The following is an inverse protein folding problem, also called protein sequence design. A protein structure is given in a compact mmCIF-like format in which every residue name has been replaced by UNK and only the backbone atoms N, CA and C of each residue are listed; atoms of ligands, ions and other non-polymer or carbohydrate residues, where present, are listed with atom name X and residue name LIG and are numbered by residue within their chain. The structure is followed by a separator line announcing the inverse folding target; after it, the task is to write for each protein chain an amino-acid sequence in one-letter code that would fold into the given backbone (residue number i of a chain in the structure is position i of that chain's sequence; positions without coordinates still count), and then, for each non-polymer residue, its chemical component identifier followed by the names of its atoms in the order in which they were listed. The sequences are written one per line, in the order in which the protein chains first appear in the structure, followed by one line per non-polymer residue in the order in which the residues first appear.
data_IF_909844866538
#
_entry.id   IF_909844866538
#
_cell.length_a   1.000
_cell.length_b   1.000
_cell.length_c   1.000
_cell.angle_alpha   90.00
_cell.angle_beta   90.00
_cell.angle_gamma   90.00
#
_symmetry.space_group_name_H-M   'P 1'
#
loop_
_entity.id
_entity.type
_entity.pdbx_description
1 polymer ?
#
# COMPACT_ATOMS: atom_id res chain seq x y z
N UNK A 1 9.96 -14.24 -11.21
CA UNK A 1 8.75 -13.84 -11.43
C UNK A 1 7.85 -14.70 -11.88
N UNK A 2 8.13 -16.20 -11.72
CA UNK A 2 7.03 -17.02 -11.70
C UNK A 2 6.57 -17.94 -10.70
N UNK A 3 7.30 -17.94 -9.34
CA UNK A 3 7.18 -18.53 -8.10
C UNK A 3 5.80 -17.55 -7.70
N UNK A 4 5.68 -16.03 -7.19
CA UNK A 4 4.80 -15.91 -7.48
C UNK A 4 3.59 -15.77 -7.32
N UNK A 5 3.39 -16.50 -9.00
CA UNK A 5 2.71 -16.43 -9.55
C UNK A 5 1.91 -17.62 -9.17
N UNK A 6 2.82 -18.86 -9.06
CA UNK A 6 2.41 -19.99 -8.77
C UNK A 6 1.90 -20.37 -7.59
N UNK A 7 2.10 -19.14 -6.60
CA UNK A 7 1.71 -19.61 -5.18
C UNK A 7 0.33 -18.71 -5.21
N UNK A 8 0.27 -17.24 -6.10
CA UNK A 8 -1.02 -16.88 -6.06
C UNK A 8 -2.05 -18.12 -6.91
N UNK A 9 -1.68 -18.84 -7.98
CA UNK A 9 -2.67 -19.20 -8.56
C UNK A 9 -2.84 -20.66 -7.82
N UNK A 10 -2.10 -21.22 -6.84
CA UNK A 10 -2.53 -22.39 -6.10
C UNK A 10 -3.61 -22.09 -5.15
N UNK A 11 -3.08 -20.85 -4.43
CA UNK A 11 -4.38 -20.28 -3.35
C UNK A 11 -5.54 -19.87 -3.55
N UNK A 12 -5.34 -19.34 -5.03
CA UNK A 12 -6.79 -18.79 -5.68
C UNK A 12 -7.50 -20.13 -6.11
N UNK A 13 -7.24 -21.16 -6.40
CA UNK A 13 -7.36 -22.46 -6.97
C UNK A 13 -8.11 -23.53 -5.88
N UNK A 14 -6.89 -23.31 -4.78
CA UNK A 14 -7.70 -24.12 -3.45
C UNK A 14 -8.56 -23.30 -2.73
N UNK A 15 -9.04 -22.01 -2.95
CA UNK A 15 -10.21 -21.10 -2.84
C UNK A 15 -11.30 -21.96 -3.19
N UNK A 16 -11.20 -22.10 -4.32
CA UNK A 16 -12.16 -22.78 -5.31
C UNK A 16 -12.75 -23.79 -4.39
N UNK A 17 -11.71 -24.73 -3.78
CA UNK A 17 -12.76 -25.82 -3.53
C UNK A 17 -13.08 -26.15 -1.38
N UNK A 18 -11.79 -24.77 -1.33
CA UNK A 18 -12.07 -25.27 0.63
C UNK A 18 -11.98 -23.67 0.73
N UNK A 19 -12.80 -22.46 0.29
CA UNK A 19 -13.19 -21.70 0.94
C UNK A 19 -14.80 -21.58 1.31
N UNK A 20 -15.22 -22.34 1.50
CA UNK A 20 -16.31 -22.56 2.71
C UNK A 20 -16.32 -22.02 4.19
N UNK A 21 -17.09 -21.26 4.41
CA UNK A 21 -16.95 -21.03 5.48
C UNK A 21 -17.88 -22.26 7.14
N UNK A 22 -18.40 -22.90 5.96
CA UNK A 22 -18.78 -24.10 6.61
C UNK A 22 -18.12 -25.50 6.60
N UNK A 23 -17.67 -25.91 7.17
CA UNK A 23 -17.23 -27.11 7.98
C UNK A 23 -17.52 -28.20 8.42
N UNK A 24 -17.55 -29.28 7.65
CA UNK A 24 -18.18 -30.53 8.12
C UNK A 24 -16.97 -31.53 8.43
N UNK A 25 -17.03 -32.47 9.10
CA UNK A 25 -15.68 -33.29 9.89
C UNK A 25 -14.81 -34.07 8.81
N UNK A 26 -15.33 -33.91 7.70
CA UNK A 26 -14.66 -34.85 6.58
C UNK A 26 -13.90 -33.75 5.46
N UNK A 27 -14.13 -32.12 5.49
CA UNK A 27 -13.63 -31.49 4.34
C UNK A 27 -12.50 -30.51 5.32
N UNK A 28 -11.25 -29.91 4.36
CA UNK A 28 -10.92 -28.95 4.57
C UNK A 28 -11.75 -27.54 4.66
N UNK A 29 -11.21 -26.39 5.62
CA UNK A 29 -11.87 -25.13 4.93
C UNK A 29 -10.63 -24.15 5.16
N UNK A 30 -10.11 -23.50 4.21
CA UNK A 30 -8.66 -22.57 4.26
C UNK A 30 -9.14 -21.33 5.01
N UNK A 31 -10.76 -21.06 5.66
CA UNK A 31 -10.83 -19.78 6.44
C UNK A 31 -11.67 -20.02 7.28
N UNK A 32 -11.00 -21.05 8.38
CA UNK A 32 -11.69 -21.94 9.43
C UNK A 32 -10.42 -22.31 10.30
N UNK A 33 -10.69 -22.15 11.62
CA UNK A 33 -9.31 -22.20 12.91
C UNK A 33 -10.48 -23.40 13.61
N UNK A 34 -9.73 -24.38 13.59
CA UNK A 34 -11.02 -24.78 15.21
C UNK A 34 -10.21 -24.62 16.17
N UNK A 35 -11.33 -25.05 17.49
CA UNK A 35 -11.06 -24.11 18.69
C UNK A 35 -10.10 -25.44 19.07
N UNK A 36 -8.99 -24.68 19.92
CA UNK A 36 -8.56 -23.51 20.46
C UNK A 36 -7.92 -21.88 19.57
N UNK A 37 -7.81 -22.38 18.33
CA UNK A 37 -6.66 -22.25 17.71
C UNK A 37 -7.90 -20.71 16.76
N UNK A 38 -7.38 -19.55 16.15
CA UNK A 38 -7.82 -18.58 15.50
C UNK A 38 -6.70 -18.08 14.49
N UNK A 39 -7.43 -17.46 12.98
CA UNK A 39 -6.14 -17.34 11.96
C UNK A 39 -5.51 -18.31 11.70
N UNK A 40 -5.56 -19.10 11.62
CA UNK A 40 -4.49 -19.92 11.25
C UNK A 40 -4.43 -20.09 9.50
N UNK A 41 -3.12 -19.82 9.48
CA UNK A 41 -2.88 -19.59 7.79
C UNK A 41 -3.39 -18.25 7.69
N UNK A 42 -4.63 -18.34 7.19
CA UNK A 42 -6.11 -16.97 6.78
C UNK A 42 -6.66 -16.35 8.33
N UNK A 43 -7.11 -15.20 7.63
CA UNK A 43 -8.13 -14.99 9.02
C UNK A 43 -8.98 -15.84 9.00
N UNK A 44 -9.79 -15.85 10.08
CA UNK A 44 -11.22 -16.41 9.67
C UNK A 44 -12.86 -15.79 9.77
N UNK A 45 -12.16 -14.36 9.67
CA UNK A 45 -12.99 -14.04 9.09
C UNK A 45 -12.75 -13.24 7.11
N UNK A 46 -11.94 -13.93 7.06
CA UNK A 46 -11.70 -14.19 5.34
C UNK A 46 -12.89 -14.57 4.70
N UNK A 47 -12.84 -13.59 3.42
CA UNK A 47 -14.24 -14.65 2.90
C UNK A 47 -13.83 -14.94 1.50
N UNK A 48 -12.56 -14.09 1.11
CA UNK A 48 -12.09 -14.54 -0.49
C UNK A 48 -10.56 -13.79 -0.71
N UNK A 49 -9.82 -14.15 -1.48
CA UNK A 49 -8.31 -13.95 -1.37
C UNK A 49 -8.59 -12.98 -3.06
N UNK A 50 -8.15 -12.19 -3.37
CA UNK A 50 -8.59 -11.16 -4.57
C UNK A 50 -6.68 -11.42 -5.29
N UNK A 51 -6.40 -12.09 -6.08
CA UNK A 51 -5.47 -11.65 -6.87
C UNK A 51 -5.14 -10.22 -7.17
N UNK A 52 -3.64 -9.83 -6.62
CA UNK A 52 -2.92 -8.72 -7.57
C UNK A 52 -2.18 -9.06 -8.37
N UNK A 53 -2.27 -7.51 -9.76
CA UNK A 53 -1.76 -7.65 -10.69
C UNK A 53 -0.14 -7.68 -10.49
N UNK A 54 1.25 -8.04 -11.28
CA UNK A 54 2.37 -8.36 -10.94
C UNK A 54 3.09 -6.39 -10.77
N UNK A 55 2.56 -5.61 -11.21
CA UNK A 55 2.72 -4.51 -11.10
C UNK A 55 2.44 -3.54 -9.71
N UNK A 56 1.49 -4.57 -9.10
CA UNK A 56 0.42 -4.00 -7.64
C UNK A 56 1.09 -4.62 -6.19
N UNK A 57 1.90 -5.62 -6.38
CA UNK A 57 2.36 -6.42 -5.67
C UNK A 57 3.63 -5.93 -4.96
N UNK A 58 4.02 -4.94 -4.94
CA UNK A 58 5.20 -4.40 -4.14
C UNK A 58 4.30 -4.05 -2.68
N UNK A 59 4.69 -4.27 -1.26
CA UNK A 59 4.54 -3.61 -0.51
C UNK A 59 4.18 -2.50 -0.17
N UNK A 60 5.44 -1.87 -0.27
CA UNK A 60 4.96 -0.22 -0.76
C UNK A 60 3.98 0.26 -1.39
N UNK A 61 3.56 -0.02 -2.51
CA UNK A 61 2.10 0.27 -3.14
C UNK A 61 1.15 -0.07 -2.46
N UNK A 62 0.83 -1.61 -2.16
CA UNK A 62 -0.02 -2.06 -0.84
C UNK A 62 -0.44 -1.05 0.06
N UNK A 63 0.72 -0.65 0.96
CA UNK A 63 0.56 -0.35 1.95
C UNK A 63 0.30 1.38 1.74
N UNK A 64 0.23 2.01 0.34
CA UNK A 64 0.11 3.09 0.45
C UNK A 64 2.07 3.80 0.74
N UNK A 65 1.55 5.28 0.98
CA UNK A 65 2.67 6.31 1.31
C UNK A 65 2.70 6.59 2.96
N UNK A 66 1.51 6.48 3.73
CA UNK A 66 1.03 6.67 5.03
C UNK A 66 1.95 5.62 6.15
N UNK A 67 1.33 4.31 5.59
CA UNK A 67 1.75 3.36 6.44
C UNK A 67 3.29 2.95 6.67
N UNK A 68 4.17 2.97 5.63
CA UNK A 68 5.58 2.69 5.84
C UNK A 68 6.15 3.54 6.35
N UNK A 69 5.83 5.05 6.39
CA UNK A 69 6.33 6.13 6.95
C UNK A 69 5.87 6.13 8.38
N UNK A 70 4.56 5.86 8.94
CA UNK A 70 4.30 5.80 10.03
C UNK A 70 5.14 4.74 11.05
N UNK A 71 5.67 3.46 10.51
CA UNK A 71 6.03 2.53 10.84
C UNK A 71 7.53 3.05 11.06
N UNK A 72 8.02 3.51 9.94
CA UNK A 72 9.43 3.79 10.52
C UNK A 72 9.54 5.25 11.59
N UNK A 73 8.66 6.08 11.76
CA UNK A 73 8.33 6.89 13.16
C UNK A 73 8.58 6.11 14.23
N UNK A 74 7.69 4.96 14.04
CA UNK A 74 7.73 4.19 15.16
C UNK A 74 9.39 3.02 15.73
N UNK A 75 10.00 2.71 14.32
CA UNK A 75 10.88 2.08 14.29
C UNK A 75 12.08 2.38 15.05
N UNK A 76 12.52 1.59 16.11
CA UNK A 76 14.07 2.34 16.85
C UNK A 76 14.88 1.99 16.07
N UNK A 77 14.86 1.57 14.94
CA UNK A 77 15.81 1.32 13.82
C UNK A 77 16.19 2.09 12.30
N UNK A 78 15.00 2.92 12.78
CA UNK A 78 14.58 3.96 11.28
C UNK A 78 16.16 5.32 11.25
N UNK A 79 16.94 5.50 10.48
CA UNK A 79 17.68 6.51 10.52
C UNK A 79 17.20 7.98 10.66
N UNK A 80 17.72 8.86 11.45
CA UNK A 80 17.28 10.24 12.26
C UNK A 80 16.83 11.04 11.34
N UNK A 81 17.07 10.78 10.02
CA UNK A 81 16.50 12.09 8.73
C UNK A 81 15.26 11.34 8.04
N UNK A 82 14.56 10.55 8.80
CA UNK A 82 13.51 10.01 8.54
C UNK A 82 12.18 10.19 9.46
N UNK A 83 12.42 11.07 10.61
CA UNK A 83 12.00 11.17 11.15
C UNK A 83 11.08 12.63 11.30
N UNK A 84 11.76 13.64 10.38
CA UNK A 84 11.52 14.55 9.61
C UNK A 84 10.38 14.79 8.57
N UNK A 85 9.09 15.31 9.21
CA UNK A 85 7.90 15.37 8.38
C UNK A 85 8.26 16.35 7.28
N UNK A 86 9.56 17.27 7.18
CA UNK A 86 9.63 18.18 6.01
C UNK A 86 10.80 17.58 5.17
N UNK A 87 11.32 16.06 5.33
CA UNK A 87 12.05 15.39 4.64
C UNK A 87 11.20 14.56 3.37
N UNK A 88 10.06 15.38 2.99
CA UNK A 88 9.19 14.66 1.56
C UNK A 88 9.53 15.61 0.36
N UNK A 89 10.61 15.03 -0.09
CA UNK A 89 10.95 15.70 -1.41
C UNK A 89 9.88 16.05 -2.33
N UNK A 90 8.06 15.54 -2.22
CA UNK A 90 7.18 15.97 -2.79
C UNK A 90 6.49 16.99 -2.22
N UNK A 91 6.49 17.78 -0.83
CA UNK A 91 6.04 18.49 -0.19
C UNK A 91 7.31 19.65 -0.45
N UNK A 92 8.29 19.65 -0.92
CA UNK A 92 9.30 20.79 -1.08
C UNK A 92 9.30 20.96 -2.08
N UNK A 93 9.35 20.20 -3.52
CA UNK A 93 9.21 20.42 -5.20
C UNK A 93 7.64 21.05 -5.14
N UNK A 94 6.70 20.49 -4.51
CA UNK A 94 5.90 21.05 -4.83
C UNK A 94 5.30 22.43 -3.80
N UNK A 95 5.73 22.92 -3.24
CA UNK A 95 6.05 24.24 -2.32
C UNK A 95 7.22 25.39 -3.58
N UNK A 96 8.14 25.06 -4.24
CA UNK A 96 9.12 25.19 -5.43
C UNK A 96 8.21 25.30 -6.50
N UNK A 97 7.92 24.34 -6.90
CA UNK A 97 6.65 24.64 -8.20
C UNK A 97 5.87 25.49 -7.68
N UNK A 98 4.81 25.93 -7.02
CA UNK A 98 3.90 26.99 -7.54
C UNK A 98 5.07 28.30 -6.62
N UNK A 99 5.72 28.36 -6.19
CA UNK A 99 6.23 29.78 -5.87
C UNK A 99 7.10 30.07 -7.30
N UNK A 100 7.86 29.01 -7.94
CA UNK A 100 8.16 29.64 -8.97
C UNK A 100 7.34 29.89 -10.19
N UNK A 101 5.95 29.16 -10.39
CA UNK A 101 5.18 29.26 -10.91
C UNK A 101 4.72 30.94 -11.06
N UNK A 102 4.25 30.98 -9.40
CA UNK A 102 3.67 32.40 -9.24
C UNK A 102 4.67 33.36 -8.99
N UNK A 103 6.27 33.44 -9.05
CA UNK A 103 6.74 34.76 -9.49
C UNK A 103 6.52 34.75 -11.19
N UNK A 104 6.67 33.49 -11.88
CA UNK A 104 6.57 33.89 -13.17
C UNK A 104 4.91 34.58 -13.90
N UNK A 105 4.14 34.77 -13.05
CA UNK A 105 3.04 34.93 -13.23
C UNK A 105 2.89 36.57 -12.80
N UNK A 106 3.37 36.47 -11.45
CA UNK A 106 3.61 38.15 -11.20
C UNK A 106 4.91 38.94 -11.79
N UNK A 107 6.10 38.60 -12.59
CA UNK A 107 6.28 38.99 -13.18
C UNK A 107 5.89 39.25 -14.76
N UNK A 108 5.03 38.83 -15.65
CA UNK A 108 4.42 38.86 -16.70
C UNK A 108 2.85 39.88 -16.52
N UNK A 109 2.50 39.90 -15.19
CA UNK A 109 1.61 40.63 -15.05
C UNK A 109 2.07 42.28 -15.08
N UNK A 110 3.19 42.35 -14.12
CA UNK A 110 4.33 43.62 -14.12
C UNK A 110 4.67 44.44 -15.34
N UNK A 111 4.88 43.04 -16.40
CA UNK A 111 5.61 43.71 -17.73
C UNK A 111 4.24 44.52 -18.33
N UNK A 112 3.06 43.33 -18.68
CA UNK A 112 1.91 44.10 -19.01
C UNK A 112 1.48 45.54 -18.25
N UNK A 113 1.71 45.76 -16.96
CA UNK A 113 1.23 46.84 -16.80
C UNK A 113 1.81 48.14 -17.11
N UNK A 114 3.78 47.68 -17.24
CA UNK A 114 4.78 48.42 -17.52
C UNK A 114 4.37 49.07 -18.81
N UNK A 115 3.74 48.29 -19.46
CA UNK A 115 3.99 48.20 -21.33
C UNK A 115 2.40 48.71 -21.36
N UNK A 116 1.60 49.15 -20.81
CA UNK A 116 0.21 49.38 -20.88
C UNK A 116 -0.10 51.37 -20.21
#
# INVERSE_FOLDING_TARGET
HTELDTFSNLLVYAQQFYGSTQTDEFSFSMFFSPSPYADLIFSDAAVRLKPLPHNKRSAEIIAGKALPRAARIVSCDAPQASYYIASDPDFLSQAYRIGFVGHIVATALFVVGLVR
#
